data_IF_797024578591
#
_entry.id   IF_797024578591
#
_cell.length_a   1.000
_cell.length_b   1.000
_cell.length_c   1.000
_cell.angle_alpha   90.00
_cell.angle_beta   90.00
_cell.angle_gamma   90.00
#
_symmetry.space_group_name_H-M   'P 1'
#
loop_
_entity.id
_entity.type
_entity.pdbx_description
1 polymer ?
#
# COMPACT_ATOMS: atom_id res chain seq x y z
N UNK A 1 0.21 18.27 5.77
CA UNK A 1 -1.01 17.14 5.03
C UNK A 1 -1.05 16.04 5.48
N UNK A 2 -1.54 15.52 6.66
CA UNK A 2 -1.46 13.88 7.37
C UNK A 2 -1.67 13.08 6.31
N UNK A 3 -0.81 11.63 6.14
CA UNK A 3 -1.42 10.79 5.42
C UNK A 3 -2.37 9.86 6.35
N UNK A 4 -3.60 9.61 5.78
CA UNK A 4 -4.37 8.93 6.68
C UNK A 4 -3.89 7.76 7.05
N UNK A 5 -4.14 6.87 8.37
CA UNK A 5 -3.62 5.74 8.81
C UNK A 5 -4.07 4.53 8.13
N UNK A 6 -3.72 3.71 7.25
CA UNK A 6 -4.29 2.77 6.70
C UNK A 6 -3.39 1.74 6.95
N UNK A 7 -2.61 1.60 7.63
CA UNK A 7 -2.05 0.60 7.79
C UNK A 7 -3.04 -0.88 8.48
N UNK A 8 -3.43 -1.73 8.02
CA UNK A 8 -4.03 -2.84 8.26
C UNK A 8 -5.46 -2.70 7.70
N UNK A 9 -5.62 -2.09 7.08
CA UNK A 9 -6.88 -2.12 5.66
C UNK A 9 -6.18 -3.01 4.89
N UNK A 10 -6.87 -3.07 3.75
CA UNK A 10 -7.22 -3.72 2.68
C UNK A 10 -6.21 -3.18 1.31
N UNK A 11 -5.53 -3.55 0.31
CA UNK A 11 -4.93 -2.66 -0.31
C UNK A 11 -5.96 -1.91 -1.43
N UNK A 12 -7.15 -2.16 -1.53
CA UNK A 12 -8.67 -2.06 -2.05
C UNK A 12 -8.88 -0.94 -1.22
N UNK A 13 -9.13 -0.83 0.04
CA UNK A 13 -9.18 0.47 1.03
C UNK A 13 -8.47 1.36 1.58
N UNK A 14 -6.68 0.94 1.45
CA UNK A 14 -6.15 1.66 1.49
C UNK A 14 -6.09 3.12 0.28
N UNK A 15 -6.39 2.05 -0.53
CA UNK A 15 -5.97 2.87 -2.10
C UNK A 15 -6.89 4.01 -2.04
N UNK A 16 -8.13 3.70 -1.65
CA UNK A 16 -9.38 4.04 -1.80
C UNK A 16 -9.19 5.83 -0.89
N UNK A 17 -8.86 5.42 0.56
CA UNK A 17 -8.95 6.19 1.67
C UNK A 17 -7.75 7.20 0.57
N UNK A 18 -6.27 7.04 0.40
CA UNK A 18 -5.28 7.55 0.08
C UNK A 18 -5.81 8.93 -1.07
N UNK A 19 -6.57 7.78 -2.12
CA UNK A 19 -6.95 8.67 -3.59
C UNK A 19 -7.63 10.06 -2.91
N UNK A 20 -8.89 9.89 -1.90
CA UNK A 20 -9.75 10.55 -1.30
C UNK A 20 -8.75 11.62 -0.35
N UNK A 21 -7.95 11.42 0.09
CA UNK A 21 -6.71 12.17 0.68
C UNK A 21 -6.07 13.13 -0.56
N UNK A 22 -6.19 12.74 -1.26
CA UNK A 22 -5.53 13.24 -2.46
C UNK A 22 -3.89 12.96 -2.64
N UNK A 23 -4.06 11.57 -2.32
CA UNK A 23 -2.25 11.25 -2.46
C UNK A 23 -2.38 10.12 -3.62
N UNK A 24 -1.28 9.90 -4.15
CA UNK A 24 -1.11 8.99 -5.20
C UNK A 24 -0.38 7.71 -4.88
N UNK A 25 -0.70 6.51 -5.16
CA UNK A 25 0.07 5.12 -4.62
C UNK A 25 1.55 5.50 -6.00
N UNK A 26 2.89 5.51 -5.65
CA UNK A 26 3.58 5.07 -6.10
C UNK A 26 4.15 3.84 -6.72
N UNK A 27 4.09 3.38 -6.00
CA UNK A 27 4.12 1.76 -5.92
C UNK A 27 3.89 1.05 -4.44
N UNK A 28 3.84 -0.24 -4.91
CA UNK A 28 3.24 -1.00 -3.61
C UNK A 28 3.84 -2.12 -3.77
N UNK A 29 4.65 -2.44 -2.55
CA UNK A 29 5.46 -3.88 -2.75
C UNK A 29 5.09 -4.68 -1.39
N UNK A 30 5.78 -5.98 -1.65
CA UNK A 30 5.15 -6.77 -0.83
C UNK A 30 6.35 -7.64 -0.18
N UNK A 31 5.98 -8.09 1.20
CA UNK A 31 7.21 -8.83 1.90
C UNK A 31 7.21 -10.17 1.83
N UNK A 32 6.54 -11.11 0.59
CA UNK A 32 6.89 -12.24 0.06
C UNK A 32 8.07 -12.44 -0.27
N UNK A 33 8.54 -13.23 0.02
CA UNK A 33 10.08 -14.20 -0.33
C UNK A 33 9.86 -14.08 -1.94
N UNK A 34 11.28 -13.58 -2.67
CA UNK A 34 11.58 -13.48 -3.94
C UNK A 34 11.15 -14.86 -4.86
N UNK A 35 10.85 -15.40 -4.01
CA UNK A 35 9.99 -16.50 -4.71
C UNK A 35 8.97 -17.08 -5.99
N UNK A 36 7.91 -15.69 -6.01
CA UNK A 36 7.89 -15.55 -6.53
C UNK A 36 8.05 -14.20 -7.67
N UNK A 37 8.10 -14.54 -9.14
CA UNK A 37 8.95 -13.63 -9.82
C UNK A 37 7.78 -12.32 -10.17
N UNK A 38 6.62 -12.35 -9.59
CA UNK A 38 5.92 -11.11 -9.96
C UNK A 38 5.67 -10.45 -8.45
N UNK A 39 5.87 -9.33 -8.75
CA UNK A 39 5.41 -8.20 -7.71
C UNK A 39 4.04 -7.94 -7.22
N UNK A 40 3.26 -8.80 -7.80
CA UNK A 40 1.86 -8.88 -7.98
C UNK A 40 1.24 -9.06 -6.52
N UNK A 41 0.35 -8.05 -6.51
CA UNK A 41 -0.49 -8.15 -5.28
C UNK A 41 -1.87 -7.70 -5.07
N UNK A 42 -2.53 -8.87 -4.56
CA UNK A 42 -3.90 -8.55 -4.46
C UNK A 42 -4.81 -7.54 -3.91
N UNK A 43 -6.11 -7.38 -4.13
CA UNK A 43 -6.68 -6.58 -2.90
C UNK A 43 -6.94 -7.00 -1.95
N UNK A 44 -7.27 -8.00 -1.80
CA UNK A 44 -6.78 -8.43 -0.24
C UNK A 44 -5.55 -8.20 0.65
N UNK A 45 -4.63 -8.13 0.12
CA UNK A 45 -3.42 -8.16 0.83
C UNK A 45 -3.58 -6.87 1.78
N UNK A 46 -2.82 -7.06 2.79
CA UNK A 46 -3.03 -5.77 3.73
C UNK A 46 -2.30 -5.25 4.09
N UNK A 47 -2.24 -3.78 4.47
CA UNK A 47 -0.93 -2.76 4.37
C UNK A 47 -0.53 -2.92 5.52
N UNK A 48 1.08 -3.11 5.50
CA UNK A 48 1.53 -3.12 6.63
C UNK A 48 2.34 -1.73 7.05
N UNK A 49 2.65 -1.34 6.40
CA UNK A 49 3.88 0.11 6.57
C UNK A 49 3.25 0.99 5.33
N UNK A 50 3.59 2.89 5.05
CA UNK A 50 2.87 3.60 4.43
C UNK A 50 4.28 4.19 4.71
N UNK A 51 4.83 4.35 3.12
CA UNK A 51 5.86 5.27 3.51
C UNK A 51 5.74 7.02 2.79
N UNK A 52 5.57 7.88 2.88
CA UNK A 52 5.62 9.16 1.70
C UNK A 52 6.88 9.35 1.76
N UNK A 53 7.04 9.57 0.06
CA UNK A 53 8.04 9.63 -0.73
C UNK A 53 8.74 11.23 -0.57
N UNK A 54 7.45 12.14 -1.30
CA UNK A 54 7.51 13.18 -1.91
C UNK A 54 6.29 13.94 -2.32
N UNK A 55 6.22 15.06 -1.75
CA UNK A 55 4.97 15.70 -2.58
C UNK A 55 3.56 14.82 -2.03
N UNK A 56 2.73 14.34 -2.91
CA UNK A 56 0.79 13.75 -2.61
C UNK A 56 1.76 12.16 -2.71
N UNK A 57 3.11 11.94 -3.17
CA UNK A 57 2.74 10.04 -3.47
C UNK A 57 3.31 9.49 -2.25
N UNK A 58 3.24 8.26 -2.51
CA UNK A 58 3.61 7.37 -1.37
C UNK A 58 3.92 5.85 -1.48
N UNK A 59 4.25 5.34 -1.34
CA UNK A 59 4.61 4.01 -1.35
C UNK A 59 3.60 3.06 0.02
N UNK A 60 3.49 1.84 -0.46
CA UNK A 60 2.59 1.07 0.70
C UNK A 60 3.70 -0.44 0.86
N UNK A 61 3.95 -0.79 1.95
CA UNK A 61 4.09 -2.37 1.72
C UNK A 61 3.00 -3.22 2.46
N UNK A 62 2.74 -3.92 1.37
CA UNK A 62 1.60 -5.19 2.05
C UNK A 62 2.14 -6.52 2.05
N UNK A 63 0.96 -7.05 2.73
CA UNK A 63 1.60 -8.39 2.91
C UNK A 63 0.13 -9.39 2.60
N UNK A 64 0.33 -10.55 2.71
CA UNK A 64 -0.52 -11.65 2.27
C UNK A 64 -1.37 -12.11 3.37
N UNK A 65 -2.69 -11.66 3.58
CA UNK A 65 -3.11 -11.99 5.01
C UNK A 65 -3.43 -13.27 5.23
N UNK A 66 -3.23 -14.36 4.38
CA UNK A 66 -2.96 -15.82 4.51
C UNK A 66 -2.09 -16.08 5.35
#
# INVERSE_FOLDING_TARGET
MDIPDVIGFTVEQARIMLLESGFIIHKVETTSPPRERSSEYRDSYRVIRVKHIEGNKVELLVCNPA
#
